data_IF_385974380158
#
_entry.id   IF_385974380158
#
_cell.length_a   1.000
_cell.length_b   1.000
_cell.length_c   1.000
_cell.angle_alpha   90.00
_cell.angle_beta   90.00
_cell.angle_gamma   90.00
#
_symmetry.space_group_name_H-M   'P 1'
#
loop_
_entity.id
_entity.type
_entity.pdbx_description
1 polymer ?
#
# COMPACT_ATOMS: atom_id res chain seq x y z
N UNK A 1 29.63 -7.37 12.15
CA UNK A 1 28.24 -6.41 13.12
C UNK A 1 27.31 -5.48 11.85
N UNK A 2 26.39 -5.53 12.12
CA UNK A 2 25.86 -4.37 11.30
C UNK A 2 25.74 -2.86 11.66
N UNK A 3 26.01 -2.85 13.36
CA UNK A 3 25.85 -1.71 13.81
C UNK A 3 27.66 -0.89 13.81
N UNK A 4 28.80 -1.92 13.46
CA UNK A 4 30.19 -1.28 12.86
C UNK A 4 30.07 -1.33 11.40
N UNK A 5 29.82 -2.09 10.74
CA UNK A 5 30.12 -1.91 8.83
C UNK A 5 29.07 -1.19 8.42
N UNK A 6 27.94 -0.96 8.55
CA UNK A 6 26.93 -0.44 7.99
C UNK A 6 26.78 1.08 8.67
N UNK A 7 26.93 1.83 9.12
CA UNK A 7 26.33 2.93 9.79
C UNK A 7 25.72 3.70 9.29
N UNK A 8 26.46 4.06 8.01
CA UNK A 8 25.55 5.11 6.91
C UNK A 8 24.24 4.34 6.22
N UNK A 9 23.97 2.87 6.44
CA UNK A 9 22.80 2.52 5.90
C UNK A 9 21.74 2.53 7.18
N UNK A 10 22.62 2.19 8.58
CA UNK A 10 21.45 2.42 9.43
C UNK A 10 20.91 4.17 9.94
N UNK A 11 21.77 5.51 9.16
CA UNK A 11 21.79 6.67 9.36
C UNK A 11 20.39 6.86 8.33
N UNK A 12 20.87 6.12 6.89
CA UNK A 12 19.93 6.43 5.90
C UNK A 12 18.57 5.96 6.28
N UNK A 13 18.21 4.86 6.83
CA UNK A 13 16.81 3.97 7.29
C UNK A 13 16.25 4.81 7.98
N UNK A 14 17.29 5.65 9.47
CA UNK A 14 16.26 6.79 10.52
C UNK A 14 16.25 7.66 10.00
N UNK A 15 16.65 8.61 8.89
CA UNK A 15 16.63 9.40 8.23
C UNK A 15 14.96 9.37 6.86
N UNK A 16 14.76 8.26 6.70
CA UNK A 16 13.26 7.90 6.03
C UNK A 16 12.46 8.59 6.57
N UNK A 17 11.30 9.52 6.10
CA UNK A 17 10.08 9.92 6.70
C UNK A 17 9.12 8.50 6.56
N UNK A 18 8.25 8.57 7.98
CA UNK A 18 7.78 8.06 8.07
C UNK A 18 6.01 7.91 7.16
N UNK A 19 5.84 8.65 6.77
CA UNK A 19 4.43 8.88 5.95
C UNK A 19 5.21 9.97 4.81
N UNK A 20 4.28 9.89 3.41
CA UNK A 20 4.14 10.69 2.11
C UNK A 20 2.97 11.67 2.20
N UNK A 21 2.95 12.83 2.13
CA UNK A 21 1.81 13.02 1.67
C UNK A 21 1.36 13.97 0.29
N UNK A 22 0.02 13.50 -0.36
CA UNK A 22 0.05 14.67 -1.69
C UNK A 22 -1.55 15.26 -1.24
N UNK A 23 -1.99 16.19 -2.30
CA UNK A 23 -3.37 16.72 -2.10
C UNK A 23 -4.74 15.82 -1.79
N UNK A 24 -4.21 14.55 -2.62
CA UNK A 24 -5.40 13.47 -2.89
C UNK A 24 -4.74 12.23 -1.85
N UNK A 25 -3.88 11.91 -1.64
CA UNK A 25 -3.11 10.57 -1.00
C UNK A 25 -1.94 10.70 0.18
N UNK A 26 -2.23 10.02 1.02
CA UNK A 26 -1.69 9.81 2.08
C UNK A 26 -0.71 8.45 1.53
N UNK A 27 0.79 8.22 1.91
CA UNK A 27 1.26 7.44 1.83
C UNK A 27 2.24 7.03 3.19
N UNK A 28 1.89 5.12 3.75
CA UNK A 28 2.59 5.46 5.08
C UNK A 28 2.39 3.69 4.93
N UNK A 29 3.69 3.41 6.15
CA UNK A 29 4.01 1.67 6.02
C UNK A 29 2.56 0.88 6.48
N UNK A 30 2.04 1.29 7.55
CA UNK A 30 1.18 0.40 8.14
C UNK A 30 -0.66 1.36 7.93
N UNK A 31 -0.23 2.18 8.60
CA UNK A 31 -1.38 3.52 8.31
C UNK A 31 -1.65 4.43 9.61
N UNK A 32 -2.73 4.94 9.55
CA UNK A 32 -2.98 6.79 10.32
C UNK A 32 -4.00 6.27 11.69
N UNK A 33 -3.86 7.19 12.00
CA UNK A 33 -5.46 7.01 13.04
C UNK A 33 -6.29 8.03 12.08
N UNK A 34 -7.37 7.75 11.81
CA UNK A 34 -8.37 8.30 11.01
C UNK A 34 -9.38 9.08 11.84
N UNK A 35 -9.33 8.66 13.23
CA UNK A 35 -9.98 9.48 14.29
C UNK A 35 -9.69 10.43 14.21
N UNK A 36 -8.39 11.30 14.75
CA UNK A 36 -8.18 12.27 13.84
C UNK A 36 -8.39 13.39 12.73
N UNK A 37 -8.86 12.77 11.95
CA UNK A 37 -9.21 13.00 10.83
C UNK A 37 -8.11 14.25 9.93
N UNK A 38 -8.36 15.37 9.93
CA UNK A 38 -7.59 16.55 9.74
C UNK A 38 -6.56 16.87 10.37
N UNK A 39 -6.01 16.27 11.91
CA UNK A 39 -5.00 16.26 12.44
C UNK A 39 -4.58 14.76 12.18
N UNK A 40 -4.55 14.25 11.47
CA UNK A 40 -4.12 12.84 11.32
C UNK A 40 -2.47 12.54 11.77
N UNK A 41 -1.73 13.74 10.97
CA UNK A 41 -0.29 13.66 11.30
C UNK A 41 0.59 14.12 12.11
N UNK A 42 -0.97 14.67 12.89
CA UNK A 42 0.05 15.37 14.95
C UNK A 42 -0.45 14.18 15.52
N UNK A 43 -2.14 13.85 15.16
CA UNK A 43 -2.79 12.63 16.35
C UNK A 43 -2.43 11.22 15.76
N UNK A 44 -2.11 10.32 14.86
CA UNK A 44 -1.28 9.21 14.66
C UNK A 44 0.29 9.10 15.43
N UNK A 45 0.13 7.94 16.34
CA UNK A 45 1.39 7.85 16.92
C UNK A 45 2.86 7.50 16.17
N UNK A 46 3.94 7.55 16.17
CA UNK A 46 4.64 7.03 15.21
C UNK A 46 4.60 5.45 14.94
N UNK A 47 4.37 4.45 15.88
CA UNK A 47 3.88 3.41 16.24
C UNK A 47 3.04 2.51 15.00
N UNK A 48 1.90 3.41 14.97
CA UNK A 48 0.96 3.42 13.62
C UNK A 48 1.76 3.18 12.32
N UNK A 49 2.20 4.26 11.96
CA UNK A 49 2.96 4.87 10.92
C UNK A 49 3.28 3.38 10.37
N UNK A 50 4.09 3.12 11.17
CA UNK A 50 5.02 1.12 10.75
C UNK A 50 4.89 -0.13 11.65
N UNK A 51 3.41 0.09 12.22
CA UNK A 51 2.83 -1.71 13.00
C UNK A 51 1.58 -0.89 13.39
N UNK A 52 0.51 -0.44 12.32
CA UNK A 52 -0.92 -0.26 13.13
C UNK A 52 -1.37 -2.14 12.79
N UNK A 53 -1.84 -2.60 13.29
CA UNK A 53 -3.05 -3.52 13.41
C UNK A 53 -4.28 -3.05 14.37
N UNK A 54 -5.19 -3.64 14.58
CA UNK A 54 -5.78 -4.23 12.58
C UNK A 54 -6.00 -3.41 12.04
N UNK A 55 -5.77 -3.19 10.65
CA UNK A 55 -5.97 -2.33 9.41
C UNK A 55 -7.18 -1.78 9.98
N UNK A 56 -7.39 -0.61 9.29
CA UNK A 56 -8.53 -0.27 9.51
C UNK A 56 -9.54 0.25 7.49
N UNK A 57 -10.61 0.60 7.28
CA UNK A 57 -11.44 0.06 6.51
C UNK A 57 -12.57 1.34 6.65
N UNK A 58 -12.73 2.06 5.11
CA UNK A 58 -13.70 3.23 5.66
C UNK A 58 -13.69 4.53 4.52
N UNK A 59 -14.39 5.43 4.67
CA UNK A 59 -14.19 6.53 4.18
C UNK A 59 -13.26 7.80 4.72
N UNK A 60 -11.97 8.34 3.95
CA UNK A 60 -11.35 9.07 4.68
C UNK A 60 -11.13 10.24 3.48
N UNK A 61 -11.01 11.37 4.16
CA UNK A 61 -10.83 12.44 2.82
C UNK A 61 -9.85 12.46 2.01
N UNK A 62 -8.99 11.43 2.14
CA UNK A 62 -7.77 11.20 1.06
C UNK A 62 -7.99 9.72 0.78
N UNK A 63 -7.27 9.12 -0.17
CA UNK A 63 -6.89 8.30 -0.22
C UNK A 63 -5.39 7.65 0.74
N UNK A 64 -5.94 6.52 1.25
CA UNK A 64 -4.69 5.46 2.32
C UNK A 64 -3.64 4.70 1.42
N UNK A 65 -2.46 4.85 1.28
CA UNK A 65 -1.86 3.87 0.68
C UNK A 65 -0.91 3.08 1.52
N UNK A 66 -1.02 1.99 1.91
CA UNK A 66 -0.44 1.18 2.97
C UNK A 66 0.06 -0.19 2.60
N UNK A 67 1.60 -0.51 3.62
CA UNK A 67 1.84 -2.33 2.75
C UNK A 67 1.31 -2.83 4.33
N UNK A 68 2.44 -3.65 4.95
CA UNK A 68 2.71 -4.06 6.11
C UNK A 68 1.44 -5.28 6.64
N UNK A 69 0.06 -5.22 5.65
CA UNK A 69 -0.72 -6.53 6.22
C UNK A 69 -1.27 -6.97 4.93
N UNK A 70 -0.84 -8.01 4.83
CA UNK A 70 -0.39 -8.89 3.35
C UNK A 70 -2.07 -8.98 3.35
N UNK A 71 -2.40 -8.33 1.41
CA UNK A 71 -3.20 -8.41 0.99
C UNK A 71 -4.18 -9.67 1.13
N UNK A 72 -3.90 -10.96 0.84
CA UNK A 72 -4.35 -12.52 1.08
C UNK A 72 -4.86 -12.32 2.55
N UNK A 73 -4.77 -12.29 3.56
CA UNK A 73 -5.30 -12.08 5.19
C UNK A 73 -6.17 -10.60 4.83
N UNK A 74 -6.07 -10.09 4.09
CA UNK A 74 -7.21 -8.39 4.01
C UNK A 74 -8.47 -9.27 2.85
N UNK A 75 -8.29 -9.89 2.55
CA UNK A 75 -9.32 -10.94 1.11
C UNK A 75 -9.85 -11.67 1.97
N UNK A 76 -9.07 -12.27 2.33
CA UNK A 76 -8.93 -13.99 3.58
C UNK A 76 -8.95 -15.02 2.48
N UNK A 77 -8.11 -15.28 1.33
CA UNK A 77 -8.13 -15.55 0.21
C UNK A 77 -6.47 -15.59 -0.01
N UNK A 78 -5.94 -16.77 0.43
CA UNK A 78 -4.90 -17.42 0.90
C UNK A 78 -4.21 -17.23 -0.86
N UNK A 79 -4.70 -17.64 -1.88
CA UNK A 79 -3.85 -17.15 -2.96
C UNK A 79 -3.80 -15.46 -3.64
N UNK A 80 -5.02 -14.59 -2.73
CA UNK A 80 -4.77 -13.13 -3.31
C UNK A 80 -3.01 -12.37 -2.88
N UNK A 81 -2.81 -11.76 -4.03
CA UNK A 81 -1.20 -11.28 -3.71
C UNK A 81 -1.47 -10.36 -5.07
N UNK A 82 -2.59 -9.90 -5.04
CA UNK A 82 -3.19 -8.11 -5.66
C UNK A 82 -2.90 -7.30 -5.16
N UNK A 83 -3.49 -5.96 -5.60
CA UNK A 83 -3.75 -4.76 -5.06
C UNK A 83 -4.99 -4.79 -4.19
N UNK A 84 -5.06 -4.78 -2.63
CA UNK A 84 -6.26 -4.90 -2.06
C UNK A 84 -7.31 -3.15 -2.15
N UNK A 85 -8.57 -3.03 -2.36
CA UNK A 85 -8.76 -2.09 -2.35
C UNK A 85 -9.99 -2.08 -1.62
N UNK A 86 -10.40 -1.54 -0.12
CA UNK A 86 -11.79 -1.60 0.39
C UNK A 86 -12.73 -1.43 -0.32
N UNK A 87 -12.49 -0.75 -1.22
CA UNK A 87 -13.78 -0.26 -2.01
C UNK A 87 -14.39 1.52 -1.34
N UNK A 88 -13.63 2.02 -0.97
CA UNK A 88 -13.34 3.59 -0.46
C UNK A 88 -12.19 4.19 -0.51
N UNK A 89 -11.31 4.42 0.69
CA UNK A 89 -9.92 4.85 1.03
C UNK A 89 -9.07 4.49 0.84
N UNK A 90 -8.78 3.61 1.23
CA UNK A 90 -7.85 2.05 1.66
C UNK A 90 -7.14 1.01 0.19
N UNK A 91 -6.35 1.58 0.14
CA UNK A 91 -5.34 0.95 -0.43
C UNK A 91 -4.15 -0.19 -0.07
N UNK A 92 -4.21 -1.20 0.05
CA UNK A 92 -3.13 -2.53 0.29
C UNK A 92 -2.38 -2.96 -0.73
N UNK A 93 -0.91 -2.75 -0.48
CA UNK A 93 0.33 -3.23 -1.63
C UNK A 93 1.27 -3.75 -1.37
N UNK A 94 0.68 -5.11 -0.20
CA UNK A 94 1.65 -5.99 0.33
C UNK A 94 1.00 -7.08 -0.32
N UNK A 95 1.72 -7.55 -1.11
CA UNK A 95 1.25 -8.96 -1.90
C UNK A 95 1.93 -10.22 -1.84
N UNK A 96 2.58 -9.85 0.16
CA UNK A 96 3.23 -11.29 0.29
C UNK A 96 4.42 -12.13 -0.83
N UNK A 97 5.13 -10.69 -1.32
CA UNK A 97 6.27 -11.29 -2.22
C UNK A 97 7.47 -12.45 -1.85
N UNK A 98 7.49 -12.53 -0.87
CA UNK A 98 8.35 -14.01 0.16
C UNK A 98 7.33 -15.20 -0.74
N UNK A 99 6.48 -15.21 -0.77
CA UNK A 99 5.35 -16.48 -1.06
C UNK A 99 5.03 -16.40 -2.61
N UNK A 100 4.23 -15.01 -2.94
CA UNK A 100 3.64 -15.29 -4.65
C UNK A 100 4.88 -14.72 -5.43
N UNK A 101 6.27 -14.30 -4.97
CA UNK A 101 7.16 -13.64 -5.68
C UNK A 101 6.98 -13.09 -6.86
N UNK A 102 6.20 -12.05 -6.63
CA UNK A 102 5.39 -10.96 -6.95
C UNK A 102 5.72 -9.62 -6.46
N UNK A 103 6.11 -8.57 -6.99
CA UNK A 103 5.60 -6.88 -6.36
C UNK A 103 4.80 -6.29 -6.55
N UNK A 104 3.42 -6.33 -6.15
CA UNK A 104 2.06 -5.43 -6.67
C UNK A 104 3.03 -3.89 -6.64
N UNK A 105 2.05 -3.13 -8.46
CA UNK A 105 2.19 -2.08 -8.02
C UNK A 105 0.93 -1.11 -8.80
N UNK A 106 0.56 -0.42 -7.49
CA UNK A 106 -0.31 1.15 -7.97
C UNK A 106 -0.07 1.76 -8.26
N UNK A 107 -0.48 2.15 -9.88
CA UNK A 107 -0.20 2.84 -10.84
C UNK A 107 -1.35 4.33 -10.62
N UNK A 108 -1.16 5.36 -10.36
CA UNK A 108 -2.27 6.44 -9.94
C UNK A 108 -2.08 7.11 -11.53
N UNK A 109 -2.96 7.74 -11.83
CA UNK A 109 -2.78 8.89 -13.49
C UNK A 109 -3.00 10.05 -12.68
N UNK A 110 -2.31 11.42 -12.32
CA UNK A 110 -2.39 12.21 -11.93
C UNK A 110 -3.80 12.84 -12.71
N UNK A 111 -4.41 12.70 -14.04
CA UNK A 111 -4.77 13.50 -15.20
C UNK A 111 -6.16 12.77 -14.83
N UNK A 112 -6.26 12.04 -15.01
CA UNK A 112 -7.94 10.44 -15.10
C UNK A 112 -8.35 10.45 -13.31
N UNK A 113 -7.03 10.50 -12.29
CA UNK A 113 -7.14 10.49 -11.09
C UNK A 113 -7.88 8.53 -10.50
N UNK A 114 -7.25 8.27 -11.70
CA UNK A 114 -7.68 6.47 -11.77
C UNK A 114 -6.56 5.82 -11.14
N UNK A 115 -6.67 4.11 -10.63
CA UNK A 115 -5.70 3.76 -9.97
C UNK A 115 -6.07 2.32 -10.71
N UNK A 116 -4.68 1.68 -11.54
CA UNK A 116 -4.71 0.33 -12.27
C UNK A 116 -3.29 0.22 -11.38
N UNK A 117 -3.00 -1.39 -12.06
CA UNK A 117 -1.90 -2.57 -11.39
C UNK A 117 -2.08 -3.16 -12.41
N UNK A 118 -0.89 -4.55 -12.35
CA UNK A 118 -0.08 -5.13 -13.52
C UNK A 118 -0.02 -6.56 -13.00
N UNK A 119 -1.16 -7.07 -13.30
CA UNK A 119 -1.10 -8.78 -13.79
C UNK A 119 0.00 -9.69 -14.36
N UNK A 120 0.56 -10.46 -13.77
CA UNK A 120 1.61 -11.15 -14.54
C UNK A 120 0.99 -12.44 -14.83
N UNK A 121 1.38 -12.42 -16.30
CA UNK A 121 0.73 -13.42 -17.55
C UNK A 121 1.93 -14.40 -17.93
N UNK A 122 2.11 -15.45 -18.04
CA UNK A 122 2.49 -16.27 -18.51
C UNK A 122 1.97 -17.00 -19.52
N UNK A 123 2.42 -17.07 -20.89
CA UNK A 123 2.25 -17.68 -21.68
C UNK A 123 2.63 -18.96 -22.20
N UNK A 124 1.89 -20.03 -23.00
CA UNK A 124 2.35 -21.32 -22.91
C UNK A 124 3.32 -21.90 -23.15
N UNK A 125 4.12 -20.64 -23.98
CA UNK A 125 5.95 -20.78 -24.75
C UNK A 125 6.68 -19.75 -23.67
N UNK A 126 6.39 -19.50 -22.45
CA UNK A 126 7.28 -18.91 -21.70
C UNK A 126 7.08 -17.44 -21.34
N UNK A 127 6.62 -16.58 -22.15
CA UNK A 127 6.67 -15.59 -22.27
C UNK A 127 6.04 -14.74 -21.11
N UNK A 128 6.74 -14.02 -20.50
CA UNK A 128 5.91 -13.09 -19.23
C UNK A 128 5.65 -11.71 -19.90
N UNK A 129 4.55 -11.37 -19.84
CA UNK A 129 3.24 -10.09 -20.08
C UNK A 129 2.68 -9.48 -18.88
N UNK A 130 2.98 -8.14 -18.86
CA UNK A 130 2.27 -7.69 -17.82
C UNK A 130 1.53 -6.92 -18.51
N UNK A 131 -0.17 -6.96 -18.13
CA UNK A 131 -1.23 -6.79 -18.48
C UNK A 131 -1.71 -5.57 -17.29
N UNK A 132 -2.03 -4.62 -17.85
CA UNK A 132 -2.72 -3.54 -16.86
C UNK A 132 -4.16 -3.81 -16.81
N UNK A 133 -4.43 -3.77 -15.50
CA UNK A 133 -6.43 -3.82 -14.87
C UNK A 133 -6.14 -2.34 -14.37
N UNK A 134 -7.44 -2.16 -14.26
CA UNK A 134 -8.23 -1.23 -13.51
C UNK A 134 -8.27 -1.44 -12.04
N UNK A 135 -8.17 -1.32 -11.00
CA UNK A 135 -8.77 -1.37 -9.45
C UNK A 135 -9.70 -0.71 -9.76
N UNK A 136 -11.00 -1.56 -9.43
CA UNK A 136 -12.14 -1.03 -9.28
C UNK A 136 -12.44 0.38 -8.65
N UNK A 137 -13.02 1.05 -9.35
CA UNK A 137 -13.40 2.43 -9.02
C UNK A 137 -14.88 3.17 -9.36
N UNK A 138 -15.99 1.86 -8.50
CA UNK A 138 -17.34 2.10 -9.11
C UNK A 138 -17.87 2.76 -8.05
N UNK A 139 -18.21 4.19 -8.06
CA UNK A 139 -18.66 4.64 -7.55
C UNK A 139 -20.92 4.65 -7.82
N UNK A 140 -21.02 4.24 -7.29
CA UNK A 140 -22.29 3.72 -6.88
C UNK A 140 -22.67 4.98 -5.86
N UNK A 141 -23.17 5.92 -6.09
CA UNK A 141 -23.65 7.31 -5.61
C UNK A 141 -24.43 6.99 -3.87
#
# INVERSE_FOLDING_TARGET
DILANHIELIRWLISLPLNYETETQIFVHAGIDEEAVEFWKHGTPDEYFVSKFPATFGKFHKDIIAGHISTSFLAKDKDFHDIFWDGKSHFFIDGETNVSGTIPLLKYNTVTKKCTSFIKRVDDDGTVTWEEYSIKRDYNE
#
